data_IF_957638333253
#
_entry.id   IF_957638333253
#
_cell.length_a   1.000
_cell.length_b   1.000
_cell.length_c   1.000
_cell.angle_alpha   90.00
_cell.angle_beta   90.00
_cell.angle_gamma   90.00
#
_symmetry.space_group_name_H-M   'P 1'
#
loop_
_entity.id
_entity.type
_entity.pdbx_description
1 polymer ?
#
# COMPACT_ATOMS: atom_id res chain seq x y z
N UNK A 1 6.81 3.67 1.54
CA UNK A 1 6.85 2.68 2.54
C UNK A 1 5.65 3.44 3.65
N UNK A 2 5.18 2.17 3.53
CA UNK A 2 4.17 2.61 4.28
C UNK A 2 3.81 1.37 5.77
N UNK A 3 2.92 1.77 6.35
CA UNK A 3 2.39 0.78 7.37
C UNK A 3 2.28 -0.68 7.49
N UNK A 4 2.10 -1.39 8.38
CA UNK A 4 1.84 -2.90 8.47
C UNK A 4 0.47 -2.98 7.86
N UNK A 5 -0.23 -4.09 7.53
CA UNK A 5 -1.57 -4.66 6.77
C UNK A 5 -1.80 -5.70 7.14
N UNK A 6 -3.16 -6.21 7.65
CA UNK A 6 -3.33 -7.50 8.23
C UNK A 6 -4.60 -7.94 7.06
N UNK A 7 -4.35 -8.86 6.76
CA UNK A 7 -5.45 -9.28 6.12
C UNK A 7 -6.16 -11.05 6.94
N UNK A 8 -7.43 -10.84 7.53
CA UNK A 8 -8.04 -11.61 7.78
C UNK A 8 -8.41 -12.96 7.44
N UNK A 9 -8.58 -14.27 7.75
CA UNK A 9 -9.20 -15.47 7.32
C UNK A 9 -10.14 -16.03 8.10
N UNK A 10 -11.06 -16.84 7.69
CA UNK A 10 -11.73 -17.37 8.20
C UNK A 10 -11.30 -18.46 9.92
N UNK A 11 -12.14 -18.11 10.90
CA UNK A 11 -11.27 -18.89 11.98
C UNK A 11 -12.00 -19.86 12.39
N UNK A 12 -12.07 -20.95 12.17
CA UNK A 12 -13.19 -21.93 12.89
C UNK A 12 -12.20 -22.89 13.52
N UNK A 13 -12.96 -24.04 14.15
CA UNK A 13 -12.27 -24.37 15.89
C UNK A 13 -11.61 -25.45 15.48
N UNK A 14 -11.98 -26.34 14.37
CA UNK A 14 -10.92 -27.49 13.67
C UNK A 14 -10.29 -26.83 12.23
N UNK A 15 -9.67 -26.53 12.58
CA UNK A 15 -9.38 -26.01 11.11
C UNK A 15 -7.83 -27.63 11.06
N UNK A 16 -7.89 -27.54 9.86
CA UNK A 16 -6.69 -28.71 9.65
C UNK A 16 -5.58 -27.96 8.69
N UNK A 17 -5.97 -27.34 7.56
CA UNK A 17 -5.25 -26.76 6.95
C UNK A 17 -5.65 -25.09 6.36
N UNK A 18 -4.44 -24.17 6.69
CA UNK A 18 -5.15 -22.71 6.55
C UNK A 18 -3.71 -22.92 4.81
N UNK A 19 -4.24 -22.23 3.79
CA UNK A 19 -3.48 -21.88 3.32
C UNK A 19 -3.77 -20.11 1.72
N UNK A 20 -2.59 -19.70 2.34
CA UNK A 20 -2.46 -18.16 1.70
C UNK A 20 -1.83 -18.36 -0.29
N UNK A 21 -2.85 -18.22 -0.66
CA UNK A 21 -3.04 -17.90 -2.20
C UNK A 21 -2.60 -16.19 -2.78
N UNK A 22 -1.15 -16.10 -2.72
CA UNK A 22 -1.20 -14.07 -2.91
C UNK A 22 -0.25 -14.70 -4.38
N UNK A 23 -1.30 -13.28 -4.81
CA UNK A 23 -0.90 -13.24 -6.94
C UNK A 23 -0.57 -11.54 -6.72
N UNK A 24 0.01 -11.01 -6.32
CA UNK A 24 0.64 -9.69 -6.81
C UNK A 24 1.01 -9.22 -8.16
N UNK A 25 0.37 -8.27 -8.64
CA UNK A 25 0.29 -7.41 -9.88
C UNK A 25 1.62 -7.42 -10.46
N UNK A 26 2.89 -7.19 -9.66
CA UNK A 26 4.44 -7.13 -10.52
C UNK A 26 4.84 -8.32 -9.35
N UNK A 27 5.54 -8.95 -10.11
CA UNK A 27 6.16 -10.50 -9.34
C UNK A 27 5.65 -12.16 -9.47
N UNK A 28 6.09 -12.65 -8.64
CA UNK A 28 5.82 -14.33 -9.31
C UNK A 28 4.36 -14.44 -7.55
N UNK A 29 3.92 -15.23 -8.07
CA UNK A 29 2.84 -15.80 -7.14
C UNK A 29 3.94 -16.52 -5.70
N UNK A 30 3.25 -16.00 -4.68
CA UNK A 30 3.71 -16.73 -3.42
C UNK A 30 2.50 -17.34 -2.52
N UNK A 31 2.86 -18.44 -1.67
CA UNK A 31 1.72 -19.24 -0.94
C UNK A 31 2.58 -19.37 0.44
N UNK A 32 1.72 -19.12 1.27
CA UNK A 32 1.70 -19.69 3.00
C UNK A 32 1.18 -20.74 2.91
N UNK A 33 1.51 -22.17 3.57
CA UNK A 33 0.33 -22.95 3.92
C UNK A 33 0.92 -22.96 5.13
N UNK A 34 -0.13 -23.68 6.70
CA UNK A 34 -0.08 -24.31 7.76
C UNK A 34 -0.58 -25.55 7.82
N UNK A 35 -0.25 -26.74 8.20
CA UNK A 35 -0.84 -27.99 8.43
C UNK A 35 -0.91 -28.40 9.82
N UNK A 36 -2.15 -28.42 10.48
CA UNK A 36 -2.11 -28.69 12.13
C UNK A 36 -1.89 -30.23 12.25
N UNK A 37 -1.89 -30.92 11.50
CA UNK A 37 -1.66 -32.46 12.34
C UNK A 37 0.05 -32.24 12.34
N UNK A 38 0.59 -31.80 11.81
CA UNK A 38 2.43 -31.58 11.80
C UNK A 38 2.94 -30.41 12.37
N UNK A 39 1.55 -29.71 12.95
CA UNK A 39 1.74 -28.12 13.44
C UNK A 39 3.11 -27.35 12.53
N UNK A 40 3.62 -27.26 11.22
CA UNK A 40 3.95 -27.15 10.64
C UNK A 40 3.89 -25.79 9.19
N UNK A 41 4.16 -24.82 9.20
CA UNK A 41 4.34 -23.90 8.01
C UNK A 41 5.45 -24.18 6.99
N UNK A 42 4.08 -23.80 5.92
CA UNK A 42 5.44 -23.86 4.43
C UNK A 42 5.32 -22.61 3.82
N UNK A 43 6.62 -22.16 2.94
CA UNK A 43 6.57 -20.87 2.82
C UNK A 43 7.32 -20.90 1.55
N UNK A 44 6.43 -20.60 0.60
CA UNK A 44 7.46 -20.69 -1.34
C UNK A 44 7.28 -19.08 -1.80
N UNK A 45 8.18 -18.64 -2.36
CA UNK A 45 8.20 -17.50 -2.91
C UNK A 45 7.68 -16.29 -2.18
N UNK A 46 7.33 -16.06 -1.24
CA UNK A 46 6.70 -15.14 -0.51
C UNK A 46 8.36 -14.01 0.13
N UNK A 47 8.04 -12.76 0.13
CA UNK A 47 8.39 -11.62 0.75
C UNK A 47 9.02 -11.74 1.53
N UNK A 48 9.98 -11.35 2.42
CA UNK A 48 10.34 -11.77 4.14
C UNK A 48 9.34 -10.34 4.85
N UNK A 49 8.77 -9.39 3.92
CA UNK A 49 7.43 -8.57 4.37
C UNK A 49 6.37 -9.53 5.06
N UNK A 50 6.13 -10.89 4.22
CA UNK A 50 4.92 -11.03 4.55
C UNK A 50 5.01 -12.31 5.46
N UNK A 51 4.22 -11.94 6.69
CA UNK A 51 4.41 -13.52 7.03
C UNK A 51 2.81 -13.45 8.18
N UNK A 52 2.16 -14.60 8.55
CA UNK A 52 1.60 -15.03 9.62
C UNK A 52 1.63 -14.08 11.05
N UNK A 53 0.27 -13.33 11.00
CA UNK A 53 0.88 -12.03 12.45
C UNK A 53 1.15 -12.66 13.94
N UNK A 54 -0.12 -14.18 13.72
CA UNK A 54 0.25 -14.33 15.25
C UNK A 54 0.70 -16.18 14.65
N UNK A 55 0.74 -17.04 15.41
CA UNK A 55 0.83 -18.55 15.31
C UNK A 55 -1.04 -18.99 14.29
N UNK A 56 -1.23 -19.68 13.32
CA UNK A 56 -2.31 -19.90 12.39
C UNK A 56 -3.32 -20.74 12.97
N UNK A 57 -2.47 -21.67 13.93
CA UNK A 57 -3.70 -22.54 14.70
C UNK A 57 -4.59 -21.68 15.43
N UNK A 58 -4.27 -20.18 16.19
CA UNK A 58 -4.78 -19.05 16.61
C UNK A 58 -6.07 -18.49 15.59
N UNK A 59 -5.02 -17.49 15.34
CA UNK A 59 -5.28 -16.68 14.24
C UNK A 59 -4.63 -16.71 13.18
N UNK A 60 -5.02 -17.21 12.27
CA UNK A 60 -4.69 -17.29 10.30
C UNK A 60 -4.90 -16.23 9.57
N UNK A 61 -4.61 -15.04 10.46
CA UNK A 61 -4.26 -13.69 9.28
C UNK A 61 -2.50 -13.54 8.86
N UNK A 62 -3.01 -13.27 7.89
CA UNK A 62 -1.64 -12.68 6.94
C UNK A 62 -1.14 -10.98 7.40
N UNK A 63 0.00 -10.92 7.81
CA UNK A 63 0.09 -9.74 8.28
C UNK A 63 1.30 -9.19 7.00
N UNK A 64 1.49 -8.06 6.49
CA UNK A 64 2.35 -7.50 5.48
C UNK A 64 2.68 -6.20 5.98
N UNK A 65 4.21 -6.61 6.22
CA UNK A 65 5.17 -5.32 6.60
C UNK A 65 5.64 -4.28 5.67
N UNK A 66 5.46 -2.92 5.76
CA UNK A 66 6.09 -2.20 4.69
C UNK A 66 5.42 -2.31 3.53
N UNK A 67 3.95 -2.10 3.76
CA UNK A 67 3.34 -1.82 2.44
C UNK A 67 3.82 -1.10 1.48
N UNK A 68 3.76 -1.50 0.24
CA UNK A 68 4.25 -0.82 -0.83
C UNK A 68 3.69 -1.15 -2.42
N UNK A 69 3.62 -0.68 -3.41
CA UNK A 69 2.82 -0.67 -5.14
C UNK A 69 3.36 -1.95 -5.16
N UNK A 70 4.06 -2.97 -5.04
CA UNK A 70 4.49 -4.07 -5.11
C UNK A 70 3.79 -5.56 -4.41
N UNK A 71 2.70 -4.97 -3.28
CA UNK A 71 2.43 -6.07 -2.58
C UNK A 71 0.62 -5.51 -3.61
N UNK A 72 0.61 -4.67 -4.37
CA UNK A 72 -1.14 -4.74 -4.87
C UNK A 72 -1.25 -6.03 -5.53
N UNK A 73 -2.51 -6.95 -5.63
CA UNK A 73 -2.76 -7.87 -6.71
C UNK A 73 -4.17 -8.62 -5.79
N UNK A 74 -3.97 -9.92 -5.65
CA UNK A 74 -4.99 -10.52 -5.11
C UNK A 74 -4.49 -11.32 -4.07
N UNK A 75 -5.24 -11.44 -3.03
CA UNK A 75 -5.14 -12.50 -1.76
C UNK A 75 -6.28 -13.11 -1.49
N UNK A 76 -5.83 -14.40 -1.57
CA UNK A 76 -6.75 -15.68 -1.37
C UNK A 76 -6.41 -16.59 0.27
N UNK A 77 -7.30 -16.12 0.72
CA UNK A 77 -6.81 -17.09 2.23
C UNK A 77 -8.04 -18.49 2.07
N UNK A 78 -7.45 -20.18 2.01
CA UNK A 78 -8.27 -21.14 1.80
C UNK A 78 -8.19 -22.23 3.59
N UNK A 79 -9.19 -22.43 3.78
CA UNK A 79 -9.32 -22.98 5.51
C UNK A 79 -9.91 -24.24 5.25
N UNK A 80 -9.71 -25.27 5.78
CA UNK A 80 -9.83 -26.60 5.19
C UNK A 80 -9.84 -26.88 6.86
N UNK A 81 -11.54 -27.16 7.11
CA UNK A 81 -11.82 -27.69 8.66
C UNK A 81 -12.92 -28.75 8.52
N UNK A 82 -12.79 -29.54 9.50
CA UNK A 82 -13.50 -30.58 9.76
C UNK A 82 -15.36 -30.30 9.32
N UNK A 83 -15.89 -29.08 9.63
CA UNK A 83 -17.25 -28.65 9.05
C UNK A 83 -17.37 -28.31 7.70
N UNK A 84 -15.98 -28.05 7.28
CA UNK A 84 -16.19 -27.78 5.69
C UNK A 84 -15.02 -26.93 5.25
N UNK A 85 -15.10 -26.32 3.80
CA UNK A 85 -13.90 -25.64 3.49
C UNK A 85 -14.37 -24.31 3.32
N UNK A 86 -13.59 -23.11 3.59
CA UNK A 86 -14.10 -21.68 3.83
C UNK A 86 -12.74 -21.11 2.78
N UNK A 87 -13.10 -20.10 2.16
CA UNK A 87 -12.56 -19.12 2.16
C UNK A 87 -13.02 -17.89 1.57
N UNK A 88 -11.79 -16.93 1.51
CA UNK A 88 -11.87 -15.63 1.63
C UNK A 88 -10.67 -14.70 0.18
N UNK A 89 -11.53 -13.71 -0.43
CA UNK A 89 -10.81 -13.13 -1.26
C UNK A 89 -10.60 -11.78 -0.79
N UNK A 90 -9.17 -11.26 -0.87
CA UNK A 90 -9.07 -9.50 -0.85
C UNK A 90 -8.20 -9.40 -2.48
N UNK A 91 -8.49 -7.87 -2.50
CA UNK A 91 -7.94 -7.22 -3.25
C UNK A 91 -7.71 -6.21 -3.00
N UNK A 92 -6.17 -6.11 -2.93
CA UNK A 92 -5.18 -5.09 -2.58
C UNK A 92 -4.68 -4.11 -3.00
N UNK A 93 -4.93 -2.49 -2.75
CA UNK A 93 -4.87 -1.66 -3.47
C UNK A 93 -4.18 -0.63 -2.71
N UNK A 94 -2.99 -0.18 -2.90
CA UNK A 94 -1.55 0.58 -2.37
C UNK A 94 -2.17 1.64 -2.64
N UNK A 95 -2.43 2.96 -1.99
CA UNK A 95 -2.77 4.39 -2.15
C UNK A 95 -1.40 5.05 -1.89
N UNK A 96 -0.60 5.77 -2.78
CA UNK A 96 0.26 6.35 -2.45
C UNK A 96 0.12 8.03 -2.49
N UNK A 97 -0.06 8.45 -1.26
CA UNK A 97 0.02 10.16 -0.87
C UNK A 97 1.56 10.26 -0.68
N UNK A 98 1.92 11.71 -1.07
CA UNK A 98 3.45 12.01 -0.82
C UNK A 98 3.84 11.67 0.61
N UNK A 99 4.99 11.25 0.81
CA UNK A 99 5.51 11.65 2.04
C UNK A 99 6.85 11.22 1.95
N UNK A 100 7.73 12.58 1.93
CA UNK A 100 7.37 13.58 2.71
C UNK A 100 6.67 14.30 2.01
N UNK A 101 6.18 15.57 2.82
CA UNK A 101 5.37 16.48 1.16
C UNK A 101 6.26 16.88 0.53
N UNK A 102 5.15 17.00 -0.42
CA UNK A 102 6.25 17.57 -1.33
C UNK A 102 6.67 18.80 -1.55
N UNK A 103 7.61 19.48 -2.50
CA UNK A 103 8.26 20.67 -1.75
C UNK A 103 7.24 21.83 -3.61
N UNK A 104 6.68 22.26 -3.38
CA UNK A 104 6.39 23.07 -4.52
C UNK A 104 6.79 24.57 -4.79
N UNK A 105 7.37 24.85 -5.78
CA UNK A 105 7.87 25.87 -6.62
C UNK A 105 7.80 26.53 -7.69
N UNK A 106 7.12 28.08 -8.02
CA UNK A 106 7.02 28.05 -8.54
C UNK A 106 7.81 29.41 -9.67
N UNK A 107 8.26 29.14 -10.57
CA UNK A 107 9.46 29.38 -11.78
C UNK A 107 9.46 31.16 -12.13
N UNK A 108 8.22 31.62 -11.75
CA UNK A 108 7.72 32.93 -11.71
C UNK A 108 7.70 33.59 -10.48
N UNK A 109 7.59 35.29 -10.35
CA UNK A 109 7.16 36.17 -9.46
C UNK A 109 6.09 35.66 -9.02
N UNK A 110 5.57 34.90 -8.16
CA UNK A 110 4.26 35.36 -7.72
C UNK A 110 4.26 35.18 -6.49
N UNK A 111 3.07 35.82 -5.49
CA UNK A 111 2.75 35.51 -4.06
C UNK A 111 2.19 34.42 -4.12
N UNK A 112 2.57 33.16 -3.77
CA UNK A 112 2.33 31.45 -3.58
C UNK A 112 2.52 31.04 -2.38
N UNK A 113 1.34 31.10 -1.53
CA UNK A 113 1.66 30.30 -0.10
C UNK A 113 1.56 29.02 -0.16
N UNK A 114 2.03 28.09 -0.40
CA UNK A 114 1.40 26.45 -0.67
C UNK A 114 0.84 26.54 0.87
N UNK A 115 -0.19 25.67 0.89
CA UNK A 115 -0.88 24.83 1.78
C UNK A 115 -0.98 24.00 2.20
N UNK A 116 -0.26 22.98 3.86
CA UNK A 116 -0.37 21.69 3.63
C UNK A 116 -2.01 21.23 4.39
N UNK A 117 -1.88 19.96 4.02
CA UNK A 117 -3.34 19.20 4.78
C UNK A 117 -2.73 18.42 4.88
N UNK A 118 -2.49 18.03 6.49
CA UNK A 118 -1.97 16.80 6.99
C UNK A 118 -3.21 15.76 6.96
N UNK A 119 -3.04 14.82 6.74
CA UNK A 119 -4.01 13.22 7.02
C UNK A 119 -3.89 12.84 8.13
N UNK A 120 -5.36 12.21 8.44
CA UNK A 120 -4.68 11.10 9.67
C UNK A 120 -3.98 9.91 9.69
N UNK A 121 -3.79 9.80 8.35
CA UNK A 121 -2.79 8.68 8.05
C UNK A 121 -1.26 9.00 7.97
N UNK A 122 -0.66 10.28 8.18
CA UNK A 122 0.65 10.92 8.19
C UNK A 122 0.89 11.53 6.58
N UNK A 123 0.08 11.17 5.68
CA UNK A 123 0.30 12.05 4.45
C UNK A 123 0.17 13.47 4.19
N UNK A 124 0.66 14.06 3.15
CA UNK A 124 0.81 15.46 3.40
C UNK A 124 0.04 15.85 1.49
N UNK A 125 -0.70 16.69 1.75
CA UNK A 125 -1.16 17.70 0.85
C UNK A 125 -1.07 18.56 0.38
N UNK A 126 -0.23 19.01 -0.69
CA UNK A 126 0.42 20.51 -0.88
C UNK A 126 -0.46 20.84 -1.78
N UNK A 127 -0.91 22.22 -1.81
CA UNK A 127 -2.18 22.94 -2.44
C UNK A 127 -1.49 24.21 -2.58
N UNK A 128 -0.60 24.51 -3.93
CA UNK A 128 -0.23 25.68 -4.14
C UNK A 128 -0.55 26.58 -5.13
N UNK A 129 -1.51 27.74 -5.10
CA UNK A 129 -2.33 28.60 -5.54
C UNK A 129 -1.37 29.82 -5.95
N UNK A 130 -1.33 29.68 -7.53
CA UNK A 130 -0.66 31.07 -8.22
C UNK A 130 -1.41 32.26 -8.33
N UNK A 131 -1.45 32.96 -8.40
CA UNK A 131 -1.95 34.71 -8.79
C UNK A 131 -0.94 35.75 -9.72
N UNK A 132 -1.30 35.38 -10.79
CA UNK A 132 -0.13 36.62 -11.66
C UNK A 132 -1.34 38.07 -11.67
N UNK A 133 -0.39 39.08 -11.56
CA UNK A 133 -1.30 40.61 -10.87
C UNK A 133 -0.22 40.99 -12.82
N UNK A 134 0.37 40.40 -13.65
CA UNK A 134 1.11 41.54 -15.00
C UNK A 134 0.46 40.50 -15.81
N UNK A 135 0.47 40.95 -16.64
CA UNK A 135 -0.14 41.15 -18.45
C UNK A 135 0.98 40.33 -19.46
N UNK A 136 1.99 40.63 -18.33
CA UNK A 136 3.35 39.96 -19.41
C UNK A 136 3.50 38.61 -18.84
N UNK A 137 3.18 37.63 -18.30
CA UNK A 137 3.05 36.45 -17.77
C UNK A 137 2.29 35.52 -18.47
N UNK A 138 2.66 35.14 -19.61
CA UNK A 138 2.56 34.21 -20.51
C UNK A 138 2.13 32.45 -20.10
N UNK A 139 3.13 32.43 -19.56
CA UNK A 139 3.54 30.73 -19.07
C UNK A 139 3.83 30.79 -18.00
N UNK A 140 3.78 29.96 -16.85
CA UNK A 140 4.32 29.82 -15.38
C UNK A 140 4.84 28.28 -15.61
N UNK A 141 5.62 28.03 -14.79
CA UNK A 141 6.01 26.88 -14.42
C UNK A 141 6.08 26.26 -13.36
N UNK A 142 4.84 25.21 -12.45
CA UNK A 142 4.97 24.48 -11.23
C UNK A 142 6.39 23.51 -11.05
N UNK A 143 7.74 23.43 -10.24
CA UNK A 143 7.96 22.30 -9.97
C UNK A 143 7.90 21.78 -8.57
N UNK A 144 7.65 20.48 -9.05
CA UNK A 144 7.20 19.58 -7.26
C UNK A 144 8.23 18.79 -7.23
N UNK A 145 9.29 19.06 -6.42
CA UNK A 145 10.53 18.35 -5.91
C UNK A 145 10.12 17.50 -4.61
N UNK A 146 9.91 16.32 -4.79
CA UNK A 146 9.97 14.87 -4.15
C UNK A 146 10.91 13.96 -3.94
N UNK A 147 11.59 13.29 -2.83
CA UNK A 147 12.59 12.66 -2.20
C UNK A 147 12.80 11.05 -3.56
N UNK A 148 10.84 11.10 -3.77
CA UNK A 148 10.75 10.21 -4.88
C UNK A 148 10.47 10.47 -6.08
N UNK A 149 11.19 11.49 -6.26
CA UNK A 149 10.92 12.02 -7.95
C UNK A 149 10.40 13.52 -8.14
N UNK A 150 11.73 14.32 -8.82
CA UNK A 150 10.84 15.83 -9.35
C UNK A 150 10.01 15.31 -10.68
N UNK A 151 8.94 16.31 -10.54
CA UNK A 151 8.40 16.81 -11.46
C UNK A 151 8.51 17.95 -12.15
N UNK A 152 8.00 18.40 -13.32
CA UNK A 152 8.17 19.79 -13.68
C UNK A 152 6.72 19.71 -14.44
N UNK A 153 5.59 20.81 -14.06
CA UNK A 153 4.79 21.47 -15.35
C UNK A 153 4.47 22.48 -15.73
N UNK A 154 4.48 23.44 -16.76
CA UNK A 154 4.05 24.70 -17.26
C UNK A 154 3.04 24.58 -18.06
N UNK A 155 2.34 25.76 -17.24
CA UNK A 155 0.60 26.07 -17.72
C UNK A 155 1.33 27.41 -18.27
N UNK A 156 -0.19 27.59 -19.16
CA UNK A 156 -0.47 29.16 -19.80
C UNK A 156 -0.99 30.00 -18.74
N UNK A 157 -0.91 31.07 -18.41
CA UNK A 157 -1.74 31.69 -17.70
C UNK A 157 -3.04 32.76 -18.45
#
# INVERSE_FOLDING_TARGET
VGNSSVLTCPSKPSVMMVTWKISPKVGGRCTLGYRADTNETNRTNCSDSMNWKLTPERDPALEIRQVGIAHEGNYTCEVVATEGNFHKTYNLIVLVAGKPAAQVLWVLEGNSTPKEEVHDNGTVTVLSKFTAHSSNVTNTTCIVSHPAGNQSKSIAC
#
